data_IF_362499076839
#
_entry.id   IF_362499076839
#
_cell.length_a   1.000
_cell.length_b   1.000
_cell.length_c   1.000
_cell.angle_alpha   90.00
_cell.angle_beta   90.00
_cell.angle_gamma   90.00
#
_symmetry.space_group_name_H-M   'P 1'
#
loop_
_entity.id
_entity.type
_entity.pdbx_description
1 polymer ?
#
# COMPACT_ATOMS: atom_id res chain seq x y z
N UNK A 1 3.60 48.99 -10.10
CA UNK A 1 2.76 47.85 -9.84
C UNK A 1 2.67 46.47 -10.82
N UNK A 2 3.80 45.40 -10.31
CA UNK A 2 3.80 44.37 -11.03
C UNK A 2 2.77 43.48 -11.32
N UNK A 3 2.16 43.47 -12.72
CA UNK A 3 1.25 42.23 -13.39
C UNK A 3 1.33 41.27 -12.95
N UNK A 4 1.59 40.23 -11.87
CA UNK A 4 1.64 38.59 -11.42
C UNK A 4 1.32 38.04 -12.79
N UNK A 5 1.77 37.47 -13.60
CA UNK A 5 1.27 36.17 -14.78
C UNK A 5 1.23 34.83 -13.89
N UNK A 6 -0.68 34.81 -13.70
CA UNK A 6 -0.68 33.88 -13.88
C UNK A 6 -0.42 32.67 -14.37
N UNK A 7 0.22 32.00 -13.73
CA UNK A 7 1.01 30.87 -14.26
C UNK A 7 -0.25 29.69 -14.85
N UNK A 8 -0.69 29.84 -16.33
CA UNK A 8 -1.49 28.80 -16.56
C UNK A 8 -1.35 28.03 -15.96
N UNK A 9 -2.43 27.38 -15.23
CA UNK A 9 -3.05 25.77 -15.01
C UNK A 9 -2.94 24.72 -16.33
N UNK A 10 -2.22 23.60 -16.19
CA UNK A 10 -1.63 22.68 -17.09
C UNK A 10 -3.44 22.30 -17.61
N UNK A 11 -3.91 22.52 -18.83
CA UNK A 11 -5.47 22.24 -18.65
C UNK A 11 -5.16 20.33 -19.19
N UNK A 12 -5.62 19.57 -18.59
CA UNK A 12 -5.64 18.20 -18.33
C UNK A 12 -6.65 17.86 -19.80
N UNK A 13 -6.11 16.77 -20.08
CA UNK A 13 -6.40 15.84 -21.46
C UNK A 13 -8.24 15.39 -21.41
N UNK A 14 -8.69 16.06 -22.16
CA UNK A 14 -9.92 15.59 -22.50
C UNK A 14 -10.36 14.04 -23.42
N UNK A 15 -10.32 13.22 -22.91
CA UNK A 15 -11.19 11.83 -23.65
C UNK A 15 -12.40 11.92 -24.37
N UNK A 16 -12.05 11.40 -25.78
CA UNK A 16 -12.94 11.36 -26.59
C UNK A 16 -13.30 10.00 -26.83
N UNK A 17 -14.79 9.92 -27.26
CA UNK A 17 -14.91 7.99 -27.03
C UNK A 17 -14.33 7.35 -27.98
N UNK A 18 -13.75 7.74 -29.24
CA UNK A 18 -12.91 7.10 -30.20
C UNK A 18 -11.77 6.59 -29.27
N UNK A 19 -10.96 7.54 -28.52
CA UNK A 19 -9.74 7.39 -27.82
C UNK A 19 -10.34 6.09 -26.73
N UNK A 20 -10.85 6.65 -26.08
CA UNK A 20 -11.43 5.05 -25.28
C UNK A 20 -11.96 3.36 -25.68
N UNK A 21 -12.25 4.20 -26.57
CA UNK A 21 -12.87 2.20 -27.20
C UNK A 21 -11.71 1.60 -28.19
N UNK A 22 -10.37 2.74 -28.81
CA UNK A 22 -9.01 2.19 -28.87
C UNK A 22 -8.09 1.85 -27.67
N UNK A 23 -8.83 2.36 -26.81
CA UNK A 23 -8.19 1.75 -25.74
C UNK A 23 -9.23 0.41 -24.89
N UNK A 24 -9.75 -0.11 -25.11
CA UNK A 24 -10.70 -0.96 -25.06
C UNK A 24 -9.79 -2.71 -24.91
N UNK A 25 -9.83 -3.29 -24.47
CA UNK A 25 -9.24 -4.51 -24.06
C UNK A 25 -9.98 -5.90 -23.97
N UNK A 26 -10.08 -7.08 -24.69
CA UNK A 26 -10.06 -8.15 -23.76
C UNK A 26 -8.93 -8.68 -22.86
N UNK A 27 -9.47 -9.26 -21.60
CA UNK A 27 -8.48 -10.08 -20.85
C UNK A 27 -8.57 -11.29 -20.84
N UNK A 28 -7.60 -11.90 -20.37
CA UNK A 28 -7.52 -13.55 -20.83
C UNK A 28 -8.60 -14.31 -20.42
N UNK A 29 -9.51 -13.89 -19.22
CA UNK A 29 -10.85 -14.17 -18.75
C UNK A 29 -11.77 -13.73 -19.79
N UNK A 30 -11.85 -12.77 -20.65
CA UNK A 30 -12.77 -12.65 -21.91
C UNK A 30 -13.13 -11.26 -21.20
N UNK A 31 -12.94 -10.71 -20.06
CA UNK A 31 -13.77 -9.93 -19.49
C UNK A 31 -13.37 -8.32 -20.39
N UNK A 32 -14.14 -7.67 -20.06
CA UNK A 32 -13.72 -5.97 -21.12
C UNK A 32 -12.81 -5.22 -20.28
N UNK A 33 -11.49 -4.96 -20.18
CA UNK A 33 -10.85 -4.12 -19.59
C UNK A 33 -10.83 -2.48 -20.45
N UNK A 34 -10.98 -1.70 -19.74
CA UNK A 34 -11.00 -0.38 -20.40
C UNK A 34 -9.62 0.12 -19.65
N UNK A 35 -8.08 0.53 -20.91
CA UNK A 35 -7.16 0.74 -19.86
C UNK A 35 -6.67 2.43 -20.40
N UNK A 36 -7.01 3.59 -20.05
CA UNK A 36 -6.80 5.33 -19.56
C UNK A 36 -6.15 5.52 -18.40
N UNK A 37 -5.03 4.56 -18.24
CA UNK A 37 -4.03 4.46 -17.70
C UNK A 37 -2.40 5.96 -18.07
N UNK A 38 -2.38 6.75 -17.19
CA UNK A 38 -1.14 7.74 -18.04
C UNK A 38 -1.27 8.89 -19.08
N UNK A 39 -2.94 9.41 -18.83
CA UNK A 39 -3.13 9.79 -20.12
C UNK A 39 -3.63 11.23 -19.71
N UNK A 40 -2.92 11.70 -18.79
CA UNK A 40 -2.90 13.26 -17.83
C UNK A 40 -4.27 13.38 -17.73
N UNK A 41 -5.48 12.79 -17.75
CA UNK A 41 -6.85 13.06 -17.59
C UNK A 41 -7.48 14.18 -16.00
N UNK A 42 -7.60 15.04 -16.19
CA UNK A 42 -8.37 15.43 -14.83
C UNK A 42 -9.42 15.99 -14.95
N UNK A 43 -10.39 15.30 -15.17
CA UNK A 43 -11.47 15.36 -15.10
C UNK A 43 -12.02 13.67 -15.57
N UNK A 44 -13.21 13.35 -14.80
CA UNK A 44 -13.74 11.98 -15.12
C UNK A 44 -14.13 12.17 -16.78
N UNK A 45 -14.11 11.40 -17.89
CA UNK A 45 -14.78 11.88 -19.00
C UNK A 45 -15.58 10.85 -19.15
N UNK A 46 -17.13 12.05 -19.14
CA UNK A 46 -18.59 11.54 -19.39
C UNK A 46 -18.78 10.61 -20.64
N UNK A 47 -17.58 10.64 -21.18
CA UNK A 47 -18.15 9.87 -22.38
C UNK A 47 -17.98 8.52 -22.15
N UNK A 48 -17.67 7.97 -20.97
CA UNK A 48 -17.40 6.66 -20.55
C UNK A 48 -18.55 5.83 -20.12
N UNK A 49 -19.32 6.77 -20.07
CA UNK A 49 -21.27 6.42 -19.43
C UNK A 49 -21.60 5.87 -20.79
N UNK A 50 -21.31 5.62 -21.67
CA UNK A 50 -21.41 5.15 -23.41
C UNK A 50 -21.00 4.01 -23.47
N UNK A 51 -19.75 3.63 -22.55
CA UNK A 51 -19.28 2.12 -22.52
C UNK A 51 -18.95 1.41 -20.75
N UNK A 52 -20.39 1.90 -20.34
CA UNK A 52 -20.35 0.98 -18.97
C UNK A 52 -20.92 -0.45 -18.76
N UNK A 53 -20.54 -1.10 -20.11
CA UNK A 53 -20.76 -2.24 -20.23
C UNK A 53 -19.05 -3.28 -19.82
N UNK A 54 -18.22 -2.39 -19.36
CA UNK A 54 -16.29 -2.79 -19.07
C UNK A 54 -16.88 -3.28 -17.74
N UNK A 55 -15.85 -4.20 -17.47
CA UNK A 55 -15.67 -5.21 -16.45
C UNK A 55 -14.60 -5.11 -15.92
N UNK A 56 -13.45 -3.79 -16.62
CA UNK A 56 -12.02 -3.89 -15.73
C UNK A 56 -12.15 -2.10 -16.15
N UNK A 57 -11.46 -1.05 -15.18
CA UNK A 57 -11.73 0.33 -15.71
C UNK A 57 -9.87 0.66 -14.97
N UNK A 58 -9.38 0.88 -15.66
CA UNK A 58 -7.98 1.67 -15.30
C UNK A 58 -7.81 2.98 -15.38
N UNK A 59 -7.80 3.89 -14.33
CA UNK A 59 -7.36 5.39 -14.61
C UNK A 59 -6.13 5.78 -13.75
N UNK A 60 -5.43 4.81 -13.61
CA UNK A 60 -4.34 4.95 -13.06
C UNK A 60 -3.52 6.07 -13.13
N UNK A 61 -2.10 6.63 -12.66
CA UNK A 61 -1.22 7.36 -13.23
C UNK A 61 -1.97 8.69 -13.81
N UNK A 62 -3.60 9.52 -13.16
CA UNK A 62 -3.82 10.67 -13.86
C UNK A 62 -3.85 11.66 -12.89
N UNK A 63 -4.88 12.73 -12.95
CA UNK A 63 -4.80 14.07 -12.56
C UNK A 63 -6.12 14.39 -12.17
N UNK A 64 -6.83 13.02 -11.36
CA UNK A 64 -8.44 12.97 -10.92
C UNK A 64 -8.05 13.25 -9.78
N UNK A 65 -9.40 14.44 -9.58
CA UNK A 65 -9.50 14.89 -8.04
C UNK A 65 -10.41 14.58 -7.41
N UNK A 66 -11.67 14.44 -8.29
CA UNK A 66 -12.78 13.71 -7.69
C UNK A 66 -13.41 12.07 -8.84
N UNK A 67 -14.72 11.09 -8.24
CA UNK A 67 -14.70 10.54 -9.34
C UNK A 67 -16.22 10.95 -9.15
N UNK A 68 -17.04 10.76 -10.25
CA UNK A 68 -18.28 11.77 -10.32
C UNK A 68 -19.24 10.25 -9.78
N UNK A 69 -20.79 10.70 -9.70
CA UNK A 69 -21.83 9.82 -8.74
C UNK A 69 -22.15 8.84 -9.78
N UNK A 70 -22.19 9.05 -10.95
CA UNK A 70 -22.42 8.29 -12.46
C UNK A 70 -21.56 7.57 -12.92
N UNK A 71 -20.13 7.29 -11.70
CA UNK A 71 -19.86 5.60 -12.09
C UNK A 71 -20.36 4.50 -11.26
N UNK A 72 -21.33 5.08 -10.86
CA UNK A 72 -22.89 4.02 -10.52
C UNK A 72 -23.01 3.06 -12.16
N UNK A 73 -23.21 3.77 -12.85
CA UNK A 73 -23.97 3.12 -14.15
C UNK A 73 -22.85 1.53 -14.50
N UNK A 74 -21.26 2.00 -13.84
CA UNK A 74 -20.38 0.63 -14.35
C UNK A 74 -21.41 -0.47 -13.18
N UNK A 75 -22.53 -1.19 -13.40
CA UNK A 75 -23.05 -2.56 -12.78
C UNK A 75 -22.25 -3.60 -12.99
N UNK A 76 -21.36 -3.89 -13.85
CA UNK A 76 -20.55 -4.89 -14.20
C UNK A 76 -18.99 -4.72 -13.89
N UNK A 77 -18.87 -3.82 -12.75
CA UNK A 77 -17.06 -3.20 -13.17
C UNK A 77 -16.93 -4.71 -11.37
N UNK A 78 -16.06 -5.02 -12.22
CA UNK A 78 -15.28 -6.03 -11.19
C UNK A 78 -13.54 -5.37 -10.74
N UNK A 79 -13.27 -4.49 -11.43
CA UNK A 79 -11.77 -3.85 -11.44
C UNK A 79 -12.15 -2.69 -11.75
N UNK A 80 -11.11 -1.32 -10.49
CA UNK A 80 -11.37 -0.16 -10.65
C UNK A 80 -9.96 0.13 -9.73
N UNK A 81 -9.34 0.74 -10.89
CA UNK A 81 -7.67 0.99 -10.61
C UNK A 81 -7.69 3.01 -10.81
N UNK A 82 -7.16 3.21 -10.09
CA UNK A 82 -7.36 4.74 -9.37
C UNK A 82 -6.37 5.20 -8.47
N UNK A 83 -5.16 4.26 -8.85
CA UNK A 83 -3.94 4.57 -8.61
C UNK A 83 -3.41 5.57 -9.06
N UNK A 84 -2.30 6.52 -8.07
CA UNK A 84 -1.28 7.58 -8.28
C UNK A 84 -2.45 9.13 -8.98
N UNK A 85 -3.34 9.33 -8.45
CA UNK A 85 -4.35 10.53 -8.63
C UNK A 85 -4.40 11.50 -7.51
N UNK A 86 -4.98 12.42 -7.52
CA UNK A 86 -4.91 13.55 -6.64
C UNK A 86 -6.83 13.50 -6.22
N UNK A 87 -7.14 12.11 -5.82
CA UNK A 87 -8.23 11.94 -5.27
C UNK A 87 -8.54 12.37 -4.00
N UNK A 88 -9.20 13.68 -3.63
CA UNK A 88 -9.66 13.92 -1.94
C UNK A 88 -10.96 13.26 -1.23
N UNK A 89 -12.14 12.55 -2.37
CA UNK A 89 -13.43 12.21 -1.35
C UNK A 89 -13.60 11.05 -2.79
N UNK A 90 -14.54 10.25 -2.09
CA UNK A 90 -14.85 9.19 -3.07
C UNK A 90 -16.44 9.29 -3.07
N UNK A 91 -17.35 9.21 -4.28
CA UNK A 91 -18.64 9.44 -4.38
C UNK A 91 -19.43 8.62 -3.59
N UNK A 92 -20.33 8.40 -2.91
CA UNK A 92 -21.57 7.59 -2.33
C UNK A 92 -22.00 6.58 -3.22
N UNK A 93 -22.00 7.29 -4.40
CA UNK A 93 -22.67 6.53 -5.57
C UNK A 93 -21.59 4.78 -5.72
N UNK A 94 -20.35 5.04 -5.46
CA UNK A 94 -19.46 3.78 -5.55
C UNK A 94 -20.09 2.66 -4.58
N UNK A 95 -20.86 2.40 -3.45
CA UNK A 95 -21.15 2.00 -3.21
C UNK A 95 -22.85 1.18 -3.63
N UNK A 96 -22.77 1.57 -5.28
CA UNK A 96 -23.40 0.90 -6.08
C UNK A 96 -23.15 -0.40 -6.69
N UNK A 97 -21.88 -0.73 -6.59
CA UNK A 97 -21.32 -1.47 -7.53
C UNK A 97 -20.69 -2.75 -6.80
N UNK A 98 -21.63 -3.52 -7.13
CA UNK A 98 -22.18 -4.83 -5.81
C UNK A 98 -21.39 -5.71 -6.57
N UNK A 99 -20.79 -5.57 -7.97
CA UNK A 99 -19.80 -6.57 -8.34
C UNK A 99 -18.39 -6.21 -8.25
N UNK A 100 -18.08 -5.07 -7.65
CA UNK A 100 -16.89 -4.71 -7.75
C UNK A 100 -15.62 -5.34 -6.48
N UNK A 101 -14.69 -6.10 -6.87
CA UNK A 101 -14.18 -7.38 -6.41
C UNK A 101 -12.58 -6.44 -6.12
N UNK A 102 -12.00 -5.42 -6.89
CA UNK A 102 -10.56 -5.23 -6.77
C UNK A 102 -10.88 -3.25 -6.95
N UNK A 103 -10.24 -2.94 -5.85
CA UNK A 103 -10.24 -1.48 -5.54
C UNK A 103 -8.94 -0.62 -5.24
N UNK A 104 -8.65 0.01 -6.04
CA UNK A 104 -6.97 0.33 -5.85
C UNK A 104 -7.10 2.06 -5.88
N UNK A 105 -7.20 2.34 -4.33
CA UNK A 105 -7.02 4.15 -4.43
C UNK A 105 -5.70 4.06 -4.26
N UNK A 106 -4.33 3.65 -4.36
CA UNK A 106 -3.52 3.51 -3.36
C UNK A 106 -2.78 4.83 -4.61
N UNK A 107 -1.92 6.05 -3.64
CA UNK A 107 -1.23 7.12 -3.79
C UNK A 107 -2.49 8.28 -4.24
N UNK A 108 -3.02 8.64 -3.33
CA UNK A 108 -4.08 9.44 -3.21
C UNK A 108 -4.05 10.65 -2.08
N UNK A 109 -4.95 11.28 -1.97
CA UNK A 109 -5.34 12.32 -1.50
C UNK A 109 -6.22 12.30 -0.05
N UNK A 110 -6.48 10.72 -0.07
CA UNK A 110 -7.88 10.47 0.73
C UNK A 110 -7.72 10.98 1.91
N UNK A 111 -8.77 10.89 2.91
CA UNK A 111 -8.92 11.20 4.65
C UNK A 111 -9.86 9.95 4.79
N UNK A 112 -9.99 10.24 6.41
CA UNK A 112 -11.29 9.69 6.48
C UNK A 112 -12.66 9.71 6.21
N UNK A 113 -12.32 11.48 6.11
CA UNK A 113 -13.94 11.93 5.81
C UNK A 113 -14.12 11.95 4.38
N UNK A 114 -13.00 11.87 3.33
CA UNK A 114 -12.80 11.19 1.97
C UNK A 114 -13.58 9.83 1.97
N UNK A 115 -13.76 9.01 2.65
CA UNK A 115 -14.48 7.41 2.34
C UNK A 115 -15.47 7.77 2.74
N UNK A 116 -16.74 7.47 1.95
CA UNK A 116 -18.30 7.30 2.13
C UNK A 116 -18.53 6.21 2.97
N UNK A 117 -19.51 5.99 3.64
CA UNK A 117 -20.05 5.03 4.33
C UNK A 117 -20.17 3.96 3.86
N UNK A 118 -20.95 4.59 2.34
CA UNK A 118 -21.65 3.44 1.83
C UNK A 118 -20.51 2.55 0.89
N UNK A 119 -19.24 2.81 0.72
CA UNK A 119 -17.87 1.80 0.40
C UNK A 119 -18.49 0.82 1.61
N UNK A 120 -18.86 0.63 2.71
CA UNK A 120 -19.22 -0.67 3.10
C UNK A 120 -20.22 -1.48 2.73
N UNK A 121 -21.30 -0.76 1.78
CA UNK A 121 -22.16 -1.86 1.12
C UNK A 121 -21.46 -2.68 -0.03
N UNK A 122 -20.10 -2.22 -0.30
CA UNK A 122 -19.49 -3.59 -1.72
C UNK A 122 -19.34 -4.82 -0.83
N UNK A 123 -20.77 -5.54 -1.33
CA UNK A 123 -20.04 -7.25 -0.22
C UNK A 123 -19.45 -7.78 -1.16
N UNK A 124 -19.01 -7.56 -2.52
CA UNK A 124 -18.33 -8.79 -3.09
C UNK A 124 -16.78 -8.17 -3.20
N UNK A 125 -15.91 -7.18 -2.26
CA UNK A 125 -14.82 -6.87 -2.55
C UNK A 125 -14.14 -7.90 -1.68
N UNK A 126 -12.88 -8.06 -2.42
CA UNK A 126 -11.69 -8.90 -1.96
C UNK A 126 -10.55 -8.09 -1.49
N UNK A 127 -9.98 -7.02 -2.54
CA UNK A 127 -9.12 -6.74 -2.70
C UNK A 127 -9.23 -4.98 -2.54
N UNK A 128 -8.93 -4.05 -1.24
CA UNK A 128 -8.64 -2.81 -1.40
C UNK A 128 -7.41 -2.13 -1.11
N UNK A 129 -6.56 -1.25 -1.79
CA UNK A 129 -5.61 -0.49 -1.40
C UNK A 129 -5.79 0.99 -1.19
N UNK A 130 -5.82 1.40 0.16
CA UNK A 130 -5.45 2.50 0.60
C UNK A 130 -4.37 3.26 0.86
N UNK A 131 -2.90 2.64 0.45
CA UNK A 131 -1.67 2.99 0.50
C UNK A 131 -1.42 4.17 0.19
N UNK A 132 -0.29 4.67 0.57
CA UNK A 132 -0.07 6.21 0.32
C UNK A 132 -0.80 7.18 0.23
N UNK A 133 -1.83 7.26 1.20
CA UNK A 133 -2.84 8.33 1.47
C UNK A 133 -2.89 9.20 2.57
N UNK A 134 -3.62 9.65 3.09
CA UNK A 134 -4.03 10.37 4.19
C UNK A 134 -4.45 10.36 5.28
N UNK A 135 -4.58 8.78 5.58
CA UNK A 135 -6.06 8.19 6.27
C UNK A 135 -5.69 8.78 7.64
N UNK A 136 -5.70 9.33 8.53
CA UNK A 136 -5.49 9.77 10.34
C UNK A 136 -6.18 8.38 11.13
N UNK A 137 -7.65 8.42 10.42
CA UNK A 137 -8.13 6.90 10.75
C UNK A 137 -8.83 6.24 9.98
N UNK A 138 -8.97 5.26 10.08
CA UNK A 138 -9.63 4.10 8.84
C UNK A 138 -11.34 4.24 9.46
N UNK A 139 -12.37 4.06 8.56
CA UNK A 139 -13.56 4.68 8.89
C UNK A 139 -14.36 3.21 9.07
N UNK A 140 -15.31 3.10 9.94
CA UNK A 140 -15.88 1.77 10.35
C UNK A 140 -16.32 0.74 9.85
N UNK A 141 -16.85 2.01 8.57
CA UNK A 141 -17.56 1.13 7.39
C UNK A 141 -17.21 -0.06 6.69
N UNK A 142 -15.32 0.42 6.80
CA UNK A 142 -14.74 -0.96 6.17
C UNK A 142 -14.89 -2.34 6.98
N UNK A 143 -15.51 -2.27 8.30
CA UNK A 143 -15.68 -3.48 9.27
C UNK A 143 -16.89 -4.20 8.54
N UNK A 144 -17.41 -3.41 7.52
CA UNK A 144 -18.82 -4.05 7.22
C UNK A 144 -18.57 -4.93 5.83
N UNK A 145 -17.41 -4.93 5.21
CA UNK A 145 -16.45 -5.69 3.86
C UNK A 145 -16.37 -6.94 4.24
N UNK A 146 -17.32 -7.84 4.06
CA UNK A 146 -17.30 -9.31 4.79
C UNK A 146 -16.66 -10.00 3.91
N UNK A 147 -16.39 -9.92 2.70
CA UNK A 147 -15.29 -10.98 1.59
C UNK A 147 -14.20 -10.17 1.49
N UNK A 148 -13.78 -9.16 2.30
CA UNK A 148 -12.18 -8.55 2.08
C UNK A 148 -11.53 -9.45 2.63
N UNK A 149 -10.49 -9.67 1.98
CA UNK A 149 -9.35 -10.45 1.84
C UNK A 149 -7.88 -10.21 2.13
N UNK A 150 -7.69 -8.86 1.34
CA UNK A 150 -6.47 -8.33 1.41
C UNK A 150 -6.48 -6.38 1.22
N UNK A 151 -6.09 -6.30 2.69
CA UNK A 151 -6.48 -4.53 2.82
C UNK A 151 -4.55 -3.75 2.87
N UNK A 152 -4.45 -3.16 2.16
CA UNK A 152 -3.64 -2.34 1.93
C UNK A 152 -3.44 -0.80 2.60
N UNK A 153 -2.88 -0.08 3.96
CA UNK A 153 -2.87 0.87 4.32
C UNK A 153 -1.41 1.52 4.89
N UNK A 154 -0.33 1.01 4.09
CA UNK A 154 0.71 1.20 4.29
C UNK A 154 0.87 2.68 3.79
N UNK A 155 2.23 3.55 4.30
CA UNK A 155 2.23 4.61 4.10
C UNK A 155 1.06 5.83 4.12
N UNK A 156 0.65 5.90 5.61
CA UNK A 156 -0.88 6.47 5.84
C UNK A 156 -0.41 7.70 7.16
N UNK A 157 -1.35 8.33 8.08
CA UNK A 157 -1.20 8.85 9.13
C UNK A 157 -1.88 8.28 10.23
N UNK A 158 -1.97 6.58 10.15
CA UNK A 158 -2.75 5.72 11.04
C UNK A 158 -1.99 5.70 12.58
N UNK A 159 -3.01 6.53 13.64
CA UNK A 159 -2.22 6.09 14.97
C UNK A 159 -2.64 5.23 15.94
N UNK A 160 -3.80 4.66 15.06
CA UNK A 160 -4.38 3.17 16.10
C UNK A 160 -5.06 2.42 14.69
N UNK A 161 -4.93 1.21 14.85
CA UNK A 161 -5.90 0.20 13.61
C UNK A 161 -7.21 -0.12 14.44
N UNK A 162 -8.40 0.04 13.62
CA UNK A 162 -9.55 0.11 14.31
C UNK A 162 -10.36 -1.38 14.75
N UNK A 163 -10.81 -1.36 15.61
CA UNK A 163 -11.31 -2.59 16.09
C UNK A 163 -12.47 -3.21 14.82
N UNK A 164 -12.83 -2.35 14.25
CA UNK A 164 -13.38 -3.06 12.67
C UNK A 164 -12.99 -3.74 12.12
N UNK A 165 -11.48 -3.71 11.94
CA UNK A 165 -10.68 -4.45 11.02
C UNK A 165 -10.66 -5.85 11.95
N UNK A 166 -10.39 -5.98 12.71
CA UNK A 166 -10.20 -7.01 13.88
C UNK A 166 -11.52 -8.16 13.60
N UNK A 167 -12.20 -7.55 12.79
CA UNK A 167 -13.92 -8.40 12.64
C UNK A 167 -14.08 -8.89 11.06
N UNK A 168 -13.07 -8.78 10.37
CA UNK A 168 -12.97 -8.92 9.32
C UNK A 168 -12.91 -10.58 8.94
N UNK A 169 -14.04 -11.39 8.37
CA UNK A 169 -13.99 -12.78 8.66
C UNK A 169 -13.03 -13.18 7.64
N UNK A 170 -12.64 -12.91 6.51
CA UNK A 170 -11.84 -13.65 5.42
C UNK A 170 -10.69 -12.66 5.47
N UNK A 171 -10.20 -11.83 5.90
CA UNK A 171 -8.91 -11.23 5.95
C UNK A 171 -7.83 -11.97 5.93
N UNK A 172 -7.19 -11.42 4.87
CA UNK A 172 -5.84 -12.62 4.61
C UNK A 172 -4.15 -11.96 4.89
N UNK A 173 -4.49 -10.58 4.06
CA UNK A 173 -3.29 -9.93 3.79
C UNK A 173 -3.78 -8.68 4.38
N UNK A 174 -3.11 -8.18 5.59
CA UNK A 174 -3.04 -6.67 6.44
C UNK A 174 -1.48 -5.94 5.88
N UNK A 175 -1.61 -4.87 5.44
CA UNK A 175 0.40 -4.21 5.57
C UNK A 175 -0.66 -2.84 5.77
N UNK A 176 0.09 -2.46 7.24
CA UNK A 176 -0.13 -1.16 8.36
C UNK A 176 1.40 -0.36 7.66
N UNK A 177 2.13 -0.86 7.07
CA UNK A 177 3.80 -0.61 7.31
C UNK A 177 4.21 1.04 7.41
N UNK A 178 4.36 1.80 7.90
CA UNK A 178 4.93 3.42 7.40
C UNK A 178 3.63 3.63 7.89
N UNK A 179 3.19 3.56 9.35
CA UNK A 179 2.40 4.48 10.01
C UNK A 179 2.95 4.17 11.37
N UNK A 180 2.49 6.01 11.20
CA UNK A 180 2.75 6.30 13.02
C UNK A 180 1.36 5.55 14.16
N UNK A 181 1.36 4.44 13.78
CA UNK A 181 0.54 3.67 14.90
C UNK A 181 1.12 3.98 16.65
N UNK A 182 0.90 4.08 17.10
CA UNK A 182 1.22 3.89 18.51
C UNK A 182 1.67 3.05 18.93
N UNK A 183 3.28 2.36 18.70
CA UNK A 183 3.35 1.39 19.43
C UNK A 183 2.77 0.98 20.33
N UNK A 184 2.33 0.14 21.15
CA UNK A 184 1.34 -0.71 22.07
C UNK A 184 2.58 0.39 23.55
N UNK A 185 2.12 1.08 24.02
CA UNK A 185 3.08 1.45 24.89
C UNK A 185 3.31 0.06 25.55
N UNK A 186 4.04 -0.69 25.06
CA UNK A 186 4.63 -1.50 26.54
C UNK A 186 4.73 -1.17 27.77
N UNK A 187 3.35 -2.28 28.67
CA UNK A 187 3.13 -1.65 30.12
C UNK A 187 4.48 -2.70 30.18
N UNK A 188 5.65 -2.19 30.27
CA UNK A 188 6.84 -2.43 31.14
C UNK A 188 6.52 -3.80 31.82
N UNK A 189 6.91 -4.44 31.25
CA UNK A 189 6.82 -6.39 32.28
C UNK A 189 8.20 -6.61 31.99
N UNK A 190 8.59 -5.98 33.02
CA UNK A 190 10.09 -6.19 33.46
C UNK A 190 10.10 -7.64 33.78
N UNK A 191 10.79 -8.70 32.62
CA UNK A 191 10.59 -10.02 32.52
C UNK A 191 11.97 -10.30 31.96
N UNK A 192 12.73 -11.42 32.19
CA UNK A 192 14.09 -11.48 32.25
C UNK A 192 14.17 -11.21 30.16
N UNK A 193 15.12 -10.89 30.07
CA UNK A 193 15.34 -11.11 28.78
C UNK A 193 16.14 -12.56 28.25
N UNK A 194 15.38 -12.20 26.84
CA UNK A 194 16.15 -13.24 25.65
C UNK A 194 16.75 -12.07 24.40
N UNK A 195 18.11 -12.42 24.03
CA UNK A 195 18.97 -11.29 23.48
C UNK A 195 18.18 -10.90 22.16
N UNK A 196 17.76 -9.44 21.65
CA UNK A 196 18.16 -8.77 20.33
C UNK A 196 19.02 -7.88 20.56
N UNK A 197 20.29 -8.07 20.41
CA UNK A 197 21.49 -7.07 20.90
C UNK A 197 20.91 -5.80 19.43
N UNK A 198 20.34 -4.29 19.97
CA UNK A 198 20.04 -3.71 18.73
C UNK A 198 22.30 -2.95 19.34
N UNK A 199 22.28 -3.49 18.59
CA UNK A 199 24.15 -2.56 18.04
C UNK A 199 23.95 -1.62 17.67
N UNK A 200 24.55 -0.28 18.43
CA UNK A 200 24.50 1.21 17.68
C UNK A 200 25.56 1.47 17.55
N UNK A 201 26.20 1.76 16.51
CA UNK A 201 27.86 1.98 16.14
C UNK A 201 27.49 3.70 16.73
N UNK A 202 28.30 3.82 18.02
CA UNK A 202 28.64 5.56 18.72
C UNK A 202 30.10 5.64 18.23
N UNK A 203 30.36 7.30 18.19
CA UNK A 203 31.28 7.52 17.85
C UNK A 203 32.06 7.71 19.53
N UNK A 204 33.13 7.04 19.37
CA UNK A 204 34.07 7.64 20.95
C UNK A 204 33.58 8.65 21.72
N UNK A 205 33.64 9.97 20.87
CA UNK A 205 33.35 11.31 21.39
C UNK A 205 32.29 12.20 21.60
N UNK A 206 31.33 10.44 21.36
CA UNK A 206 29.84 11.31 21.93
C UNK A 206 29.94 10.43 23.28
N UNK A 207 30.45 9.64 24.06
CA UNK A 207 30.95 8.56 25.28
C UNK A 207 31.03 9.85 26.16
N UNK A 208 30.49 9.95 27.19
CA UNK A 208 31.02 10.86 28.77
C UNK A 208 32.10 9.61 29.45
N UNK A 209 33.10 10.21 29.91
CA UNK A 209 34.13 9.66 30.18
C UNK A 209 34.44 8.32 31.10
N UNK A 210 33.19 8.00 31.81
CA UNK A 210 33.04 7.04 32.62
C UNK A 210 32.86 5.75 31.52
N UNK A 211 31.91 6.08 30.58
CA UNK A 211 31.22 5.02 29.64
C UNK A 211 32.52 4.89 28.63
N UNK A 212 33.37 5.35 28.23
CA UNK A 212 34.52 5.51 26.92
C UNK A 212 35.45 4.35 27.98
N UNK A 213 35.84 4.68 29.24
CA UNK A 213 36.47 4.02 30.39
C UNK A 213 36.36 2.26 30.22
N UNK A 214 34.62 2.11 30.33
CA UNK A 214 33.88 1.15 30.09
C UNK A 214 34.24 0.47 29.00
N UNK A 215 34.13 1.28 27.81
CA UNK A 215 33.95 0.58 26.64
C UNK A 215 35.30 0.07 25.95
N UNK A 216 36.50 1.06 26.58
CA UNK A 216 37.95 0.45 26.27
C UNK A 216 38.16 -0.89 27.31
N UNK A 217 37.40 -0.97 28.20
CA UNK A 217 37.78 -2.31 29.28
C UNK A 217 37.53 -3.58 28.14
N UNK A 218 36.16 -3.62 28.24
CA UNK A 218 35.46 -4.75 27.55
C UNK A 218 36.56 -4.85 25.86
N UNK A 219 36.28 -3.71 25.05
CA UNK A 219 37.21 -3.90 24.14
C UNK A 219 38.56 -4.84 24.25
N UNK A 220 39.22 -4.58 25.12
CA UNK A 220 40.34 -5.16 25.77
C UNK A 220 40.43 -6.80 26.34
N UNK A 221 39.46 -6.74 26.58
CA UNK A 221 39.00 -8.09 27.09
C UNK A 221 38.24 -9.19 25.94
N UNK A 222 37.72 -8.33 24.85
CA UNK A 222 37.14 -9.47 23.81
C UNK A 222 38.79 -9.74 22.77
N UNK A 223 39.32 -8.63 22.84
CA UNK A 223 40.87 -8.38 21.49
C UNK A 223 41.47 -10.19 22.64
N UNK A 224 41.67 -9.76 23.73
CA UNK A 224 42.38 -11.29 24.28
C UNK A 224 41.37 -12.78 24.15
N UNK A 225 40.19 -12.83 23.91
CA UNK A 225 39.55 -13.67 23.48
C UNK A 225 39.42 -14.43 22.15
N UNK A 226 39.79 -13.12 21.23
CA UNK A 226 39.85 -13.44 19.60
C UNK A 226 40.83 -14.78 19.28
N UNK A 227 41.99 -15.40 20.04
CA UNK A 227 43.09 -16.04 19.67
C UNK A 227 42.96 -17.14 19.67
N UNK A 228 41.77 -17.94 19.31
CA UNK A 228 41.67 -19.64 19.05
C UNK A 228 41.47 -19.55 17.68
N UNK A 229 41.76 -20.69 17.12
CA UNK A 229 42.07 -21.21 15.48
C UNK A 229 40.90 -21.94 15.08
N UNK A 230 39.87 -21.61 14.31
CA UNK A 230 38.82 -22.35 13.88
C UNK A 230 39.21 -23.47 12.70
N UNK A 231 38.95 -24.50 12.91
CA UNK A 231 39.14 -25.17 11.78
C UNK A 231 37.72 -25.41 10.97
N UNK A 232 38.11 -25.80 9.73
CA UNK A 232 37.31 -25.52 8.81
C UNK A 232 37.12 -26.39 8.25
N UNK A 233 35.72 -27.12 8.09
CA UNK A 233 34.80 -27.99 7.19
C UNK A 233 34.53 -27.76 5.86
N UNK A 234 34.88 -28.07 4.97
CA UNK A 234 34.62 -27.65 3.61
C UNK A 234 32.79 -28.89 3.11
N UNK A 235 31.96 -27.67 2.79
CA UNK A 235 31.00 -28.95 1.85
C UNK A 235 31.17 -28.44 0.91
N UNK A 236 31.99 -29.55 -0.03
CA UNK A 236 31.70 -30.47 -1.36
C UNK A 236 30.14 -30.46 -1.75
N UNK A 237 29.87 -29.45 -2.74
CA UNK A 237 28.80 -30.14 -3.35
C UNK A 237 27.59 -29.02 -4.22
N UNK A 238 28.68 -27.59 -4.56
CA UNK A 238 27.99 -26.51 -5.00
C UNK A 238 28.41 -26.24 -6.17
N UNK A 239 28.25 -26.76 -7.52
CA UNK A 239 29.05 -26.33 -8.85
C UNK A 239 27.93 -25.15 -9.25
N UNK A 240 28.56 -24.01 -8.63
CA UNK A 240 28.06 -23.20 -9.80
C UNK A 240 27.77 -23.32 -11.59
N UNK A 241 27.16 -22.95 -12.50
CA UNK A 241 27.70 -21.92 -13.65
C UNK A 241 26.41 -20.72 -13.80
N UNK A 242 27.33 -19.64 -14.18
CA UNK A 242 26.78 -18.85 -15.34
C UNK A 242 25.23 -18.75 -15.60
N UNK A 243 24.50 -17.42 -15.01
CA UNK A 243 23.67 -16.74 -16.02
C UNK A 243 23.81 -15.24 -16.04
N UNK A 244 24.16 -14.45 -17.05
CA UNK A 244 24.00 -12.79 -17.06
C UNK A 244 22.58 -12.86 -16.82
N UNK A 245 22.16 -11.86 -15.90
CA UNK A 245 20.42 -11.64 -15.73
C UNK A 245 20.89 -9.95 -16.55
N UNK A 246 20.46 -10.38 -18.18
CA UNK A 246 19.00 -9.00 -18.61
C UNK A 246 17.88 -9.47 -17.74
N UNK A 247 17.73 -8.43 -17.60
CA UNK A 247 15.84 -8.29 -17.08
C UNK A 247 15.48 -7.43 -17.98
N UNK A 248 14.69 -7.41 -18.80
CA UNK A 248 13.34 -6.75 -19.50
C UNK A 248 12.88 -6.05 -18.20
N UNK A 249 12.24 -4.34 -18.96
CA UNK A 249 11.71 -3.61 -17.64
C UNK A 249 9.87 -4.15 -18.13
N UNK A 250 9.50 -5.51 -17.61
CA UNK A 250 8.37 -5.69 -17.62
C UNK A 250 7.81 -6.29 -16.30
N UNK A 251 9.02 -6.15 -15.09
CA UNK A 251 8.58 -7.53 -13.98
C UNK A 251 8.69 -5.81 -12.77
N UNK A 252 7.61 -4.99 -13.32
CA UNK A 252 7.21 -4.25 -12.60
C UNK A 252 5.81 -3.86 -11.97
N UNK A 253 5.36 -5.27 -11.94
CA UNK A 253 3.98 -5.47 -11.53
C UNK A 253 3.96 -6.95 -10.18
N UNK A 254 4.98 -7.41 -9.98
CA UNK A 254 5.04 -8.13 -9.03
C UNK A 254 5.69 -8.48 -8.15
N UNK A 255 6.78 -6.90 -7.62
CA UNK A 255 7.44 -7.09 -6.40
C UNK A 255 6.77 -6.56 -5.64
N UNK A 256 6.03 -6.43 -4.88
CA UNK A 256 5.54 -5.76 -3.35
C UNK A 256 5.15 -6.43 -2.54
N UNK A 257 5.55 -8.09 -2.93
CA UNK A 257 5.63 -8.92 -1.48
C UNK A 257 6.48 -9.24 -0.54
N UNK A 258 7.13 -8.07 -0.05
CA UNK A 258 8.00 -7.57 0.92
C UNK A 258 7.14 -6.92 1.85
N UNK A 259 6.22 -6.56 2.00
CA UNK A 259 5.21 -5.89 2.86
C UNK A 259 4.08 -6.14 3.23
N UNK A 260 3.63 -7.42 2.86
CA UNK A 260 2.50 -8.10 3.57
C UNK A 260 2.55 -8.75 4.80
N UNK A 261 1.55 -8.60 5.81
CA UNK A 261 1.57 -9.30 6.92
C UNK A 261 0.70 -10.45 6.45
N UNK A 262 0.49 -11.68 6.76
CA UNK A 262 -0.38 -13.19 6.30
C UNK A 262 -0.25 -13.12 7.37
N UNK A 263 -1.84 -13.07 7.95
CA UNK A 263 -2.78 -13.12 9.41
C UNK A 263 -3.17 -14.64 9.42
N UNK A 264 -2.99 -15.38 8.37
CA UNK A 264 -3.00 -16.98 8.88
C UNK A 264 -2.00 -17.71 9.77
N UNK A 265 -2.01 -17.72 10.93
CA UNK A 265 -1.42 -18.57 11.60
C UNK A 265 -0.13 -17.95 12.45
N UNK A 266 0.23 -16.70 12.51
CA UNK A 266 0.99 -15.60 13.34
C UNK A 266 0.16 -15.60 14.28
N UNK A 267 0.62 -15.89 15.81
CA UNK A 267 0.06 -14.91 17.10
C UNK A 267 0.81 -13.91 17.21
N UNK A 268 0.19 -12.73 16.56
CA UNK A 268 0.75 -11.48 16.68
C UNK A 268 0.32 -11.00 18.18
N UNK A 269 1.34 -10.27 18.40
CA UNK A 269 1.33 -9.82 20.02
C UNK A 269 0.47 -8.82 19.91
N UNK A 270 -0.08 -8.14 19.06
CA UNK A 270 -1.19 -7.55 18.87
C UNK A 270 -2.60 -7.67 19.28
N UNK A 271 -3.03 -9.46 19.49
CA UNK A 271 -4.05 -10.00 19.71
C UNK A 271 -3.98 -10.42 21.44
N UNK A 272 -4.63 -9.18 22.02
CA UNK A 272 -5.27 -9.66 23.28
C UNK A 272 -6.59 -9.46 23.34
#
# INVERSE_FOLDING_TARGET
MAKGKKKAASKGKKITLKVAKNQLRLTADGKRRLDLSNMKIDAFPKCLLKMADVDELDLSRNLLRTIPDCIDRFLNLRYLDLHSNHIEQLPEALGRLQTLRHLNLCNNRLTAAGIPPQLGRLSSLRSLNLGMNRLETLPACIGALRDLQELGLFDNLLTSVPSAIRGLPSLRKLNTLRNPLAASTEARREGPTDGVEHLYLLREDSLCKLCLGKCREERQRISKQAQVPYRRTAFSGLVVPNSTAQESQALWSMKLDSCWVDIKGASCPLVR
#
